data_IF_414903446778
#
_entry.id   IF_414903446778
#
_cell.length_a   1.000
_cell.length_b   1.000
_cell.length_c   1.000
_cell.angle_alpha   90.00
_cell.angle_beta   90.00
_cell.angle_gamma   90.00
#
_symmetry.space_group_name_H-M   'P 1'
#
loop_
_entity.id
_entity.type
_entity.pdbx_description
1 polymer ?
#
# COMPACT_ATOMS: atom_id res chain seq x y z
N UNK A 1 17.20 -9.87 -9.48
CA UNK A 1 16.64 -9.62 -8.38
C UNK A 1 17.13 -8.98 -7.17
N UNK A 2 17.22 -8.38 -6.41
CA UNK A 2 17.84 -8.44 -5.02
C UNK A 2 17.60 -9.19 -4.20
N UNK A 3 17.97 -9.64 -2.78
CA UNK A 3 17.32 -10.58 -2.11
C UNK A 3 17.34 -9.84 -0.58
N UNK A 4 16.48 -10.65 0.23
CA UNK A 4 16.52 -10.63 1.45
C UNK A 4 17.08 -11.98 3.14
N UNK A 5 17.11 -11.61 3.75
CA UNK A 5 17.58 -12.46 4.97
C UNK A 5 16.64 -13.15 5.40
N UNK A 6 16.25 -14.23 5.64
CA UNK A 6 15.26 -14.32 6.49
C UNK A 6 15.33 -14.35 8.10
N UNK A 7 16.60 -14.64 8.37
CA UNK A 7 17.10 -14.57 9.57
C UNK A 7 16.91 -13.33 9.86
N UNK A 8 16.64 -11.60 9.41
CA UNK A 8 16.26 -10.96 9.96
C UNK A 8 15.18 -10.74 9.87
N UNK A 9 13.91 -10.97 8.54
CA UNK A 9 13.03 -10.47 8.12
C UNK A 9 11.58 -11.76 9.01
N UNK A 10 12.50 -12.88 9.47
CA UNK A 10 11.60 -13.49 9.87
C UNK A 10 11.51 -13.70 11.24
N UNK A 11 13.44 -14.80 11.69
CA UNK A 11 13.48 -15.47 12.47
C UNK A 11 13.37 -14.47 13.80
N UNK A 12 14.19 -13.41 13.47
CA UNK A 12 14.35 -12.32 14.53
C UNK A 12 13.07 -11.10 14.77
N UNK A 13 12.79 -10.75 13.40
CA UNK A 13 11.46 -9.88 13.26
C UNK A 13 10.28 -9.80 13.44
N UNK A 14 9.98 -11.35 13.35
CA UNK A 14 8.09 -11.92 13.53
C UNK A 14 8.71 -13.80 14.73
N UNK A 15 9.26 -13.21 16.36
CA UNK A 15 9.50 -14.43 16.39
C UNK A 15 8.22 -15.78 16.85
N UNK A 16 7.02 -14.86 16.64
CA UNK A 16 6.07 -15.60 16.87
C UNK A 16 5.76 -16.95 15.78
N UNK A 17 5.58 -16.24 14.70
CA UNK A 17 5.66 -16.52 12.70
C UNK A 17 6.62 -17.84 13.17
N UNK A 18 8.12 -17.19 13.48
CA UNK A 18 9.13 -17.88 13.24
C UNK A 18 9.10 -19.69 13.96
N UNK A 19 8.65 -19.43 15.35
CA UNK A 19 8.49 -20.84 16.32
C UNK A 19 7.14 -21.28 15.82
N UNK A 20 6.18 -21.04 15.68
CA UNK A 20 5.28 -21.74 14.74
C UNK A 20 5.56 -22.62 13.47
N UNK A 21 6.40 -21.94 12.82
CA UNK A 21 7.15 -22.50 11.41
C UNK A 21 7.89 -23.63 11.83
N UNK A 22 9.05 -23.35 12.70
CA UNK A 22 9.64 -24.31 13.54
C UNK A 22 9.16 -25.72 14.02
N UNK A 23 8.22 -25.51 14.85
CA UNK A 23 6.96 -26.27 15.13
C UNK A 23 6.78 -26.77 14.04
N UNK A 24 5.97 -26.57 12.80
CA UNK A 24 5.55 -27.32 11.78
C UNK A 24 6.08 -28.09 11.03
N UNK A 25 7.56 -27.51 10.98
CA UNK A 25 8.50 -27.81 9.66
C UNK A 25 9.95 -28.45 10.00
N UNK A 26 10.02 -27.68 11.64
CA UNK A 26 11.24 -28.38 12.29
C UNK A 26 12.37 -26.74 11.81
N UNK A 27 13.69 -26.90 12.59
CA UNK A 27 14.59 -25.39 12.20
C UNK A 27 15.56 -25.07 11.39
N UNK A 28 15.53 -25.87 10.21
CA UNK A 28 16.09 -26.36 8.99
C UNK A 28 15.87 -25.16 8.16
N UNK A 29 14.87 -24.50 7.56
CA UNK A 29 14.50 -23.32 7.19
C UNK A 29 15.57 -22.18 7.38
N UNK A 30 16.17 -21.88 8.40
CA UNK A 30 16.72 -20.87 9.02
C UNK A 30 17.81 -21.03 8.22
N UNK A 31 18.15 -21.76 7.30
CA UNK A 31 19.77 -21.80 6.60
C UNK A 31 19.24 -22.78 4.93
N UNK A 32 17.90 -23.33 5.06
CA UNK A 32 17.38 -23.20 3.96
C UNK A 32 15.98 -22.38 3.50
N UNK A 33 15.76 -21.61 2.82
CA UNK A 33 14.56 -21.17 2.39
C UNK A 33 13.79 -22.24 2.06
N UNK A 34 13.89 -23.36 0.96
CA UNK A 34 13.53 -24.42 0.35
C UNK A 34 12.09 -24.81 1.14
N UNK A 35 12.55 -24.69 2.24
CA UNK A 35 12.19 -25.87 3.41
C UNK A 35 10.77 -25.38 3.60
N UNK A 36 10.79 -23.87 3.73
CA UNK A 36 8.98 -23.08 3.92
C UNK A 36 8.15 -23.91 2.50
N UNK A 37 8.27 -24.58 1.50
CA UNK A 37 7.37 -25.33 0.44
C UNK A 37 6.83 -26.26 2.06
N UNK A 38 7.69 -27.11 2.42
CA UNK A 38 6.47 -27.80 3.42
C UNK A 38 5.80 -27.64 4.05
N UNK A 39 5.15 -25.80 4.31
CA UNK A 39 4.23 -25.78 4.97
C UNK A 39 3.01 -25.32 4.05
N UNK A 40 2.86 -25.92 2.76
CA UNK A 40 2.00 -26.03 2.10
C UNK A 40 0.63 -27.30 2.05
N UNK A 41 1.28 -28.02 2.40
CA UNK A 41 0.87 -29.26 3.50
C UNK A 41 -0.87 -28.50 4.66
N UNK A 42 -0.47 -27.58 5.24
CA UNK A 42 -0.86 -26.79 6.17
C UNK A 42 -2.21 -25.80 5.18
N UNK A 43 -2.11 -25.62 4.28
CA UNK A 43 -2.72 -24.80 3.28
C UNK A 43 -4.59 -24.80 3.89
N UNK A 44 -4.89 -26.26 3.87
CA UNK A 44 -6.34 -26.21 4.13
C UNK A 44 -6.42 -26.85 5.44
N UNK A 45 -5.62 -26.75 6.16
CA UNK A 45 -5.97 -27.36 7.85
C UNK A 45 -5.96 -26.00 8.67
N UNK A 46 -7.70 -26.11 9.05
CA UNK A 46 -8.29 -24.97 9.92
C UNK A 46 -7.49 -24.53 11.25
N UNK A 47 -6.92 -25.30 11.71
CA UNK A 47 -6.27 -25.15 13.60
C UNK A 47 -4.89 -24.29 13.14
N UNK A 48 -3.96 -25.10 12.10
CA UNK A 48 -3.00 -24.16 11.20
C UNK A 48 -3.23 -22.96 10.94
N UNK A 49 -4.66 -22.68 10.30
CA UNK A 49 -5.05 -21.44 9.78
C UNK A 49 -5.30 -20.51 10.56
N UNK A 50 -6.04 -20.86 12.15
CA UNK A 50 -6.08 -20.11 12.87
C UNK A 50 -5.43 -19.78 14.10
N UNK A 51 -3.84 -20.78 14.03
CA UNK A 51 -3.04 -20.37 14.78
C UNK A 51 -2.25 -19.07 13.91
N UNK A 52 -1.81 -19.12 12.24
CA UNK A 52 -1.86 -18.48 11.75
C UNK A 52 -2.33 -16.77 11.69
N UNK A 53 -3.46 -16.84 11.94
CA UNK A 53 -4.34 -15.51 12.38
C UNK A 53 -4.18 -14.56 13.23
N UNK A 54 -4.25 -15.77 14.68
CA UNK A 54 -3.56 -15.69 16.25
C UNK A 54 -2.41 -14.63 15.99
N UNK A 55 -1.27 -15.24 15.27
CA UNK A 55 -0.26 -14.93 15.41
C UNK A 55 0.08 -13.04 14.97
N UNK A 56 -0.45 -13.35 13.32
CA UNK A 56 -1.11 -11.93 13.04
C UNK A 56 -1.56 -11.13 13.62
N UNK A 57 -3.06 -11.66 14.24
CA UNK A 57 -3.51 -10.98 15.47
C UNK A 57 -2.33 -10.11 16.27
N UNK A 58 -1.79 -10.31 17.03
CA UNK A 58 -0.95 -10.31 18.09
C UNK A 58 0.54 -9.19 17.66
N UNK A 59 0.64 -9.27 15.98
CA UNK A 59 1.61 -8.25 15.72
C UNK A 59 0.82 -7.66 15.45
N UNK A 60 -0.29 -7.20 14.92
CA UNK A 60 -0.84 -6.21 14.55
C UNK A 60 -1.42 -5.20 16.04
N UNK A 61 -1.65 -6.04 17.31
CA UNK A 61 -2.00 -5.48 18.27
C UNK A 61 -0.41 -4.60 18.98
N UNK A 62 0.35 -5.26 18.51
CA UNK A 62 2.06 -4.46 18.61
C UNK A 62 1.88 -3.65 18.10
N UNK A 63 1.46 -3.03 16.74
CA UNK A 63 1.90 -2.33 16.03
C UNK A 63 0.73 -1.27 16.18
N UNK A 64 -0.44 -1.56 16.31
CA UNK A 64 -1.57 -0.39 16.89
C UNK A 64 -0.80 0.51 18.02
N UNK A 65 0.42 -0.60 19.32
CA UNK A 65 0.27 0.09 20.56
C UNK A 65 1.38 1.05 20.11
N UNK A 66 2.31 0.45 19.11
CA UNK A 66 3.24 1.44 19.02
C UNK A 66 2.65 3.05 18.30
N UNK A 67 1.67 2.76 17.35
CA UNK A 67 0.80 3.78 16.25
C UNK A 67 0.53 4.73 17.22
N UNK A 68 -0.46 4.18 18.43
CA UNK A 68 -0.74 5.13 19.62
C UNK A 68 0.11 5.60 20.37
N UNK A 69 1.38 5.12 21.19
CA UNK A 69 2.31 5.87 21.72
C UNK A 69 3.25 6.82 20.86
N UNK A 70 3.16 6.63 19.40
CA UNK A 70 4.35 7.24 18.36
C UNK A 70 3.36 8.56 17.86
N UNK A 71 2.20 8.29 17.45
CA UNK A 71 1.30 9.20 16.57
C UNK A 71 0.46 9.53 17.27
N UNK A 72 -0.43 9.27 18.22
CA UNK A 72 -1.31 9.22 19.23
C UNK A 72 -2.69 9.06 18.61
N UNK A 73 -2.91 7.99 17.49
CA UNK A 73 -3.98 7.58 16.72
C UNK A 73 -4.41 5.99 17.46
N UNK A 74 -5.61 6.27 17.54
CA UNK A 74 -6.04 4.64 18.01
C UNK A 74 -6.40 4.16 16.61
N UNK A 75 -6.10 2.79 16.49
CA UNK A 75 -6.39 2.21 15.35
C UNK A 75 -7.00 0.68 15.50
N UNK A 76 -7.72 0.19 14.91
CA UNK A 76 -8.26 -1.21 15.61
C UNK A 76 -7.84 -2.36 14.53
N UNK A 77 -6.93 -3.46 15.84
CA UNK A 77 -6.33 -4.60 15.37
C UNK A 77 -7.52 -5.61 14.89
N UNK A 78 -8.54 -5.21 14.20
CA UNK A 78 -9.57 -6.24 13.88
C UNK A 78 -9.53 -5.52 12.38
N UNK A 79 -9.15 -4.54 11.95
CA UNK A 79 -9.38 -3.82 10.43
C UNK A 79 -8.33 -4.21 9.86
N UNK A 80 -8.28 -4.30 8.81
CA UNK A 80 -7.21 -4.71 7.63
C UNK A 80 -6.12 -3.66 8.00
N UNK A 81 -4.60 -3.76 7.97
CA UNK A 81 -3.82 -2.89 8.14
C UNK A 81 -3.18 -3.55 6.74
N UNK A 82 -3.33 -2.31 5.75
CA UNK A 82 -3.10 -1.97 4.24
C UNK A 82 -1.54 -0.96 4.40
N UNK A 83 -0.41 -1.54 4.04
CA UNK A 83 0.59 -1.23 4.30
C UNK A 83 1.54 -0.70 2.89
N UNK A 84 2.03 0.32 3.09
CA UNK A 84 3.33 1.00 1.93
C UNK A 84 4.23 1.84 2.81
N UNK A 85 5.39 0.87 2.93
CA UNK A 85 6.23 1.23 3.36
C UNK A 85 7.37 1.43 2.96
N UNK A 86 8.43 2.44 2.37
CA UNK A 86 9.05 2.87 0.78
C UNK A 86 9.79 4.43 1.23
N UNK A 87 10.87 4.55 0.68
CA UNK A 87 11.26 5.79 0.47
C UNK A 87 10.11 6.27 -0.80
N UNK A 88 10.15 7.52 -0.60
CA UNK A 88 9.07 8.08 -1.15
C UNK A 88 9.47 8.56 -2.49
N UNK A 89 9.20 8.26 -4.09
CA UNK A 89 9.37 8.56 -4.96
C UNK A 89 7.57 8.57 -6.02
N UNK A 90 7.82 9.29 -6.70
CA UNK A 90 6.61 9.66 -7.33
C UNK A 90 6.35 8.48 -8.56
N UNK A 91 7.50 7.30 -8.77
CA UNK A 91 6.88 6.08 -9.75
C UNK A 91 6.36 5.08 -8.49
N UNK A 92 6.61 5.20 -7.09
CA UNK A 92 6.42 3.88 -6.30
C UNK A 92 4.96 4.29 -6.18
N UNK A 93 4.39 5.37 -6.67
CA UNK A 93 3.17 6.00 -6.26
C UNK A 93 2.00 5.67 -5.13
N UNK A 94 3.18 6.32 -3.98
CA UNK A 94 2.52 6.72 -2.94
C UNK A 94 0.98 7.69 -3.22
N UNK A 95 0.90 8.74 -4.26
CA UNK A 95 -0.07 9.56 -4.30
C UNK A 95 -1.10 8.65 -5.22
N UNK A 96 -1.02 7.50 -5.46
CA UNK A 96 -2.34 6.96 -6.54
C UNK A 96 -3.09 6.16 -4.70
N UNK A 97 -2.28 5.61 -4.09
CA UNK A 97 -2.90 5.12 -2.73
C UNK A 97 -3.76 6.57 -1.86
N UNK A 98 -3.05 7.19 -1.63
CA UNK A 98 -4.05 8.54 -0.81
C UNK A 98 -4.65 9.25 -1.35
N UNK A 99 -4.56 9.11 -2.84
CA UNK A 99 -5.80 9.09 -3.91
C UNK A 99 -6.92 8.43 -3.34
N UNK A 100 -6.71 7.22 -3.77
CA UNK A 100 -7.61 6.25 -3.44
C UNK A 100 -8.25 6.13 -2.09
N UNK A 101 -7.60 6.29 -1.23
CA UNK A 101 -7.69 6.79 0.35
C UNK A 101 -9.16 7.96 0.32
N UNK A 102 -8.92 9.02 -0.63
CA UNK A 102 -9.75 9.53 -0.69
C UNK A 102 -11.10 9.93 -1.36
N UNK A 103 -10.64 8.97 -2.51
CA UNK A 103 -12.12 8.22 -3.18
C UNK A 103 -12.52 7.40 -2.52
N UNK A 104 -12.37 6.26 -1.39
CA UNK A 104 -13.06 5.80 -0.16
C UNK A 104 -13.78 6.28 0.95
N UNK A 105 -13.21 7.47 1.32
CA UNK A 105 -13.53 8.42 2.08
C UNK A 105 -14.86 9.15 1.50
N UNK A 106 -14.57 9.58 0.12
CA UNK A 106 -15.95 9.87 -0.35
C UNK A 106 -17.12 9.23 -0.88
N UNK A 107 -17.02 7.87 -1.09
CA UNK A 107 -17.73 6.74 -0.86
C UNK A 107 -18.98 6.41 0.16
N UNK A 108 -17.50 6.15 1.37
CA UNK A 108 -18.46 5.96 3.02
C UNK A 108 -19.13 7.23 2.60
N UNK A 109 -18.83 8.65 3.02
CA UNK A 109 -19.53 9.97 3.04
C UNK A 109 -20.94 10.01 2.63
N UNK A 110 -20.89 9.53 1.13
CA UNK A 110 -21.61 9.42 0.28
C UNK A 110 -23.19 8.39 0.45
N UNK A 111 -22.37 7.07 0.74
CA UNK A 111 -23.03 5.87 1.17
C UNK A 111 -22.80 5.28 2.68
N UNK A 112 -23.60 5.96 3.77
CA UNK A 112 -23.53 5.67 4.62
C UNK A 112 -23.85 3.69 5.19
N UNK A 113 -24.51 3.50 4.76
CA UNK A 113 -24.97 2.14 4.87
C UNK A 113 -23.93 1.14 4.11
N UNK A 114 -23.33 1.52 3.22
CA UNK A 114 -22.69 0.76 2.69
C UNK A 114 -21.45 0.00 4.02
N UNK A 115 -21.80 -1.59 3.25
CA UNK A 115 -21.03 -2.18 4.06
C UNK A 115 -19.86 -1.83 3.46
N UNK A 116 -18.70 -1.97 4.42
CA UNK A 116 -17.44 -1.66 4.55
C UNK A 116 -16.47 -2.05 5.44
N UNK A 117 -15.99 -3.14 5.43
CA UNK A 117 -15.15 -3.89 5.74
C UNK A 117 -13.86 -2.43 6.90
N UNK A 118 -13.48 -2.67 7.97
CA UNK A 118 -12.51 -1.20 8.34
C UNK A 118 -10.94 -1.89 7.80
N UNK A 119 -10.64 -0.42 7.81
CA UNK A 119 -9.31 -0.50 6.77
C UNK A 119 -9.03 0.69 7.52
N UNK A 120 -7.51 -0.08 7.78
CA UNK A 120 -6.36 1.35 8.50
C UNK A 120 -4.96 1.11 7.62
N UNK A 121 -4.87 2.52 6.51
CA UNK A 121 -4.01 2.68 5.62
C UNK A 121 -2.70 3.13 6.30
N UNK A 122 -1.42 2.32 6.53
CA UNK A 122 -0.18 2.67 7.22
C UNK A 122 0.32 3.19 5.96
N UNK A 123 0.98 4.46 6.51
CA UNK A 123 2.57 4.93 5.24
C UNK A 123 3.39 4.82 6.13
N UNK A 124 4.46 4.56 5.06
CA UNK A 124 5.85 5.20 6.05
C UNK A 124 6.94 5.64 4.99
N UNK A 125 7.79 6.91 4.70
CA UNK A 125 8.35 7.38 3.83
C UNK A 125 9.70 7.86 4.42
N UNK A 126 10.49 8.12 3.34
CA UNK A 126 11.75 9.35 3.55
C UNK A 126 11.50 9.62 2.30
N UNK A 127 11.29 11.21 2.36
CA UNK A 127 11.89 11.75 1.10
C UNK A 127 13.46 12.70 1.06
N UNK A 128 14.05 12.79 -0.11
CA UNK A 128 15.22 13.62 -0.14
C UNK A 128 14.75 14.93 0.03
N UNK A 129 16.14 15.77 1.21
CA UNK A 129 15.69 17.11 0.99
C UNK A 129 14.92 18.36 -0.32
N UNK A 130 15.89 17.66 -1.26
CA UNK A 130 15.52 18.73 -2.35
C UNK A 130 14.14 18.14 -3.20
N UNK A 131 13.86 16.86 -2.80
CA UNK A 131 12.23 16.14 -3.93
C UNK A 131 11.03 16.98 -3.39
N UNK A 132 10.97 18.28 -3.50
CA UNK A 132 9.96 19.04 -3.24
C UNK A 132 8.38 18.45 -3.34
N UNK A 133 8.08 17.69 -4.56
CA UNK A 133 6.82 17.12 -4.82
C UNK A 133 6.70 15.85 -3.52
N UNK A 134 7.99 15.35 -3.48
CA UNK A 134 7.67 14.11 -2.33
C UNK A 134 7.03 14.68 -1.21
N UNK A 135 8.02 15.85 -0.69
CA UNK A 135 7.60 16.53 0.75
C UNK A 135 5.95 16.74 0.59
N UNK A 136 5.63 17.31 -0.70
CA UNK A 136 4.20 17.67 -0.77
C UNK A 136 3.22 16.83 -0.46
N UNK A 137 3.59 15.26 -1.34
CA UNK A 137 3.19 14.31 -1.32
C UNK A 137 2.95 13.77 0.14
N UNK A 138 3.18 13.55 1.11
CA UNK A 138 4.03 13.21 2.26
C UNK A 138 2.83 14.28 3.57
N UNK A 139 2.47 15.79 3.18
CA UNK A 139 1.75 16.11 3.45
C UNK A 139 0.76 16.29 3.44
N UNK A 140 0.20 15.91 1.91
CA UNK A 140 -1.07 15.68 1.45
C UNK A 140 -1.83 14.08 2.74
N UNK A 141 -0.56 13.39 2.66
CA UNK A 141 -1.12 12.13 3.51
C UNK A 141 -1.20 12.35 4.84
N UNK A 142 -0.86 13.25 5.38
CA UNK A 142 -0.94 13.67 6.84
C UNK A 142 -2.51 14.85 6.65
N UNK A 143 -2.42 15.56 5.74
CA UNK A 143 -3.83 16.30 5.66
C UNK A 143 -4.62 15.29 5.37
N UNK A 144 -5.06 14.51 4.44
CA UNK A 144 -5.75 13.60 4.13
C UNK A 144 -6.18 12.68 5.85
N UNK A 145 -4.88 12.21 6.74
CA UNK A 145 -5.24 11.51 8.05
C UNK A 145 -5.53 12.25 9.02
N UNK A 146 -5.31 13.81 9.24
CA UNK A 146 -6.17 14.19 10.07
C UNK A 146 -7.84 14.97 10.10
N UNK A 147 -7.92 14.85 8.31
CA UNK A 147 -9.70 15.36 7.93
C UNK A 147 -10.27 13.58 8.21
N UNK A 148 -10.12 12.74 7.84
CA UNK A 148 -10.52 11.11 7.95
C UNK A 148 -10.37 11.02 9.36
N UNK A 149 -9.47 11.22 10.00
CA UNK A 149 -9.17 10.01 11.55
C UNK A 149 -9.67 11.06 12.59
N UNK A 150 -10.46 12.11 12.17
CA UNK A 150 -11.22 13.01 13.06
C UNK A 150 -12.20 13.13 12.29
N UNK A 151 -13.37 12.66 11.27
CA UNK A 151 -14.36 13.04 10.86
C UNK A 151 -15.52 11.10 11.88
N UNK A 152 -15.99 11.62 12.73
CA UNK A 152 -17.22 10.59 13.59
C UNK A 152 -17.84 10.03 12.36
N UNK A 153 -18.56 10.90 11.55
CA UNK A 153 -19.60 10.54 10.57
C UNK A 153 -19.36 8.88 10.02
N UNK A 154 -17.94 8.60 10.12
CA UNK A 154 -17.50 7.39 9.24
C UNK A 154 -17.41 6.15 10.46
N UNK A 155 -17.33 6.84 11.53
CA UNK A 155 -17.42 5.49 12.60
C UNK A 155 -16.52 4.88 12.89
N UNK A 156 -14.98 5.81 12.49
CA UNK A 156 -13.95 4.23 12.64
C UNK A 156 -13.57 3.57 11.52
N UNK A 157 -14.61 3.08 10.26
CA UNK A 157 -14.56 2.85 9.54
C UNK A 157 -12.94 2.78 8.35
N UNK A 158 -12.26 4.02 8.35
CA UNK A 158 -11.30 4.20 7.41
C UNK A 158 -10.66 4.74 8.57
N UNK A 159 -9.30 4.67 8.58
CA UNK A 159 -7.96 5.28 9.24
C UNK A 159 -6.52 5.17 8.36
N UNK A 160 -6.13 6.35 8.27
CA UNK A 160 -4.57 6.78 7.86
C UNK A 160 -3.80 7.38 8.86
N UNK A 161 -2.32 6.07 8.34
CA UNK A 161 -1.17 6.63 9.82
C UNK A 161 -0.42 7.29 8.88
N UNK A 162 1.11 8.12 9.04
CA UNK A 162 1.80 8.38 8.36
C UNK A 162 3.17 8.36 9.94
N UNK A 163 3.64 6.74 9.41
CA UNK A 163 4.67 6.53 10.90
C UNK A 163 6.00 7.21 10.33
N UNK A 164 6.42 7.94 11.35
CA UNK A 164 7.55 9.08 11.08
C UNK A 164 9.04 7.88 11.86
N UNK A 165 10.00 8.84 10.72
CA UNK A 165 11.32 7.86 10.50
C UNK A 165 11.18 6.53 10.51
N UNK A 166 10.82 6.13 9.43
CA UNK A 166 10.71 4.83 9.18
C UNK A 166 12.34 4.64 8.81
N UNK A 167 12.55 3.36 9.65
CA UNK A 167 13.84 2.84 9.99
C UNK A 167 14.13 0.94 9.88
N UNK A 168 15.06 0.41 9.86
CA UNK A 168 15.12 -0.94 10.10
C UNK A 168 14.55 -1.28 11.40
N UNK A 169 14.57 -0.44 12.47
CA UNK A 169 14.50 -1.04 13.83
C UNK A 169 12.76 -0.66 13.73
N UNK A 170 11.75 -0.28 12.86
CA UNK A 170 10.71 0.39 13.22
C UNK A 170 9.92 -1.07 11.92
N UNK A 171 11.02 -1.36 11.01
CA UNK A 171 10.11 -1.86 9.86
C UNK A 171 9.78 -3.50 10.59
N UNK A 172 10.33 -4.26 11.25
CA UNK A 172 10.71 -5.31 11.46
C UNK A 172 8.87 -5.76 12.07
N UNK A 173 8.26 -4.62 12.87
CA UNK A 173 7.28 -4.50 13.38
C UNK A 173 6.39 -4.41 12.71
N UNK A 174 6.56 -3.33 11.31
CA UNK A 174 5.56 -3.41 10.44
C UNK A 174 5.12 -4.27 9.58
N UNK A 175 6.42 -4.87 8.92
CA UNK A 175 6.45 -6.37 8.22
C UNK A 175 5.21 -7.50 8.37
N UNK A 176 5.56 -8.05 9.91
CA UNK A 176 5.16 -8.83 10.53
C UNK A 176 3.70 -8.10 11.09
N UNK A 177 3.36 -7.68 10.63
CA UNK A 177 1.48 -6.53 10.83
C UNK A 177 1.09 -6.40 10.01
N UNK A 178 1.48 -6.79 9.14
CA UNK A 178 0.74 -6.56 7.93
C UNK A 178 -0.66 -7.77 7.54
N UNK A 179 -1.54 -7.05 6.70
CA UNK A 179 -2.70 -7.85 5.96
C UNK A 179 -2.25 -7.48 4.14
N UNK A 180 -1.34 -6.72 4.06
CA UNK A 180 -1.50 -6.17 2.84
C UNK A 180 -0.53 -5.34 2.37
N UNK A 181 0.08 -5.99 1.29
CA UNK A 181 1.82 -5.84 1.09
C UNK A 181 1.32 -4.38 -0.19
N UNK A 182 1.53 -3.02 -0.34
CA UNK A 182 1.15 -2.25 -1.01
C UNK A 182 2.76 -2.14 -2.11
N UNK A 183 2.90 -2.81 -3.04
CA UNK A 183 3.59 -2.81 -4.24
C UNK A 183 3.46 -2.34 -5.68
N UNK A 184 2.49 -0.91 -5.59
CA UNK A 184 2.24 -0.54 -6.82
C UNK A 184 2.82 0.81 -7.52
N UNK A 185 3.86 0.29 -7.62
CA UNK A 185 4.83 0.90 -8.74
C UNK A 185 4.51 1.08 -10.48
N UNK A 186 4.62 1.96 -11.02
CA UNK A 186 4.62 2.22 -12.27
C UNK A 186 5.34 1.01 -12.98
N UNK A 187 4.67 0.12 -13.54
CA UNK A 187 5.25 -1.18 -14.57
C UNK A 187 6.19 -0.29 -15.30
N UNK A 188 7.29 -0.99 -15.53
CA UNK A 188 8.72 -0.31 -15.61
C UNK A 188 9.59 0.17 -15.03
N UNK A 189 9.22 0.34 -13.79
CA UNK A 189 9.79 1.63 -13.48
C UNK A 189 10.77 0.84 -12.13
N UNK A 190 10.49 -0.20 -11.18
CA UNK A 190 10.78 -0.71 -10.25
C UNK A 190 11.98 -2.09 -10.75
N UNK A 191 13.38 -2.00 -10.56
CA UNK A 191 14.29 -3.03 -10.96
C UNK A 191 14.03 -3.91 -10.34
N UNK A 192 13.82 -4.37 -9.05
CA UNK A 192 13.15 -5.30 -8.16
C UNK A 192 12.43 -4.93 -6.62
N UNK A 193 12.77 -3.90 -6.26
CA UNK A 193 12.28 -4.14 -4.23
C UNK A 193 13.04 -5.07 -3.80
N UNK A 194 12.71 -4.65 -2.49
CA UNK A 194 13.12 -5.47 -1.25
C UNK A 194 11.89 -6.02 -0.38
N UNK A 195 10.85 -4.75 -0.12
CA UNK A 195 9.92 -4.64 0.61
C UNK A 195 9.21 -5.70 0.32
N UNK A 196 8.46 -5.82 -0.76
CA UNK A 196 7.95 -6.93 -1.63
C UNK A 196 8.21 -8.23 -0.46
N UNK A 197 9.36 -8.49 -1.01
CA UNK A 197 10.05 -10.25 0.01
C UNK A 197 9.64 -9.92 0.99
N UNK A 198 9.99 -9.00 2.20
CA UNK A 198 10.00 -9.08 3.24
C UNK A 198 8.52 -9.17 3.99
N UNK A 199 7.54 -8.59 3.02
CA UNK A 199 5.92 -8.84 3.77
C UNK A 199 5.25 -9.86 2.93
N UNK A 200 6.24 -10.74 1.82
CA UNK A 200 5.59 -12.03 1.70
C UNK A 200 6.04 -12.72 2.66
N UNK A 201 7.33 -12.66 3.21
CA UNK A 201 8.16 -13.95 4.34
C UNK A 201 6.93 -14.03 5.40
N UNK A 202 6.38 -12.78 5.58
CA UNK A 202 5.35 -12.61 6.97
C UNK A 202 4.20 -12.79 6.62
N UNK A 203 3.95 -12.92 5.05
CA UNK A 203 2.34 -13.55 5.07
C UNK A 203 1.83 -12.40 4.69
N UNK A 204 1.86 -11.33 4.25
CA UNK A 204 0.82 -10.33 3.56
C UNK A 204 1.03 -10.59 1.77
N UNK A 205 -0.13 -10.87 1.83
CA UNK A 205 -0.29 -11.01 0.11
C UNK A 205 -0.15 -9.60 -0.24
N UNK A 206 0.67 -9.89 -1.79
CA UNK A 206 0.57 -8.80 -2.85
C UNK A 206 -0.10 -8.21 -3.30
N UNK A 207 -0.66 -6.69 -3.48
CA UNK A 207 -1.61 -5.90 -3.67
C UNK A 207 0.00 -5.11 -4.77
N UNK A 208 -0.07 -5.31 -6.04
CA UNK A 208 0.80 -4.67 -6.77
C UNK A 208 0.45 -5.07 -8.45
N UNK A 209 1.53 -4.30 -9.24
CA UNK A 209 1.59 -4.56 -10.31
C UNK A 209 2.61 -5.60 -11.23
N UNK A 210 2.79 -5.74 -12.23
CA UNK A 210 3.84 -6.76 -13.03
C UNK A 210 4.83 -6.22 -13.04
N UNK A 211 5.48 -5.53 -12.01
CA UNK A 211 7.09 -4.79 -12.07
C UNK A 211 7.76 -5.67 -10.85
N UNK A 212 9.17 -5.31 -11.17
CA UNK A 212 10.25 -5.74 -10.36
C UNK A 212 10.25 -7.01 -9.85
N UNK A 213 10.51 -7.30 -8.74
CA UNK A 213 10.14 -8.79 -7.97
C UNK A 213 8.99 -9.10 -8.02
N UNK A 214 7.67 -8.44 -7.69
CA UNK A 214 6.10 -8.82 -7.98
C UNK A 214 5.72 -9.94 -9.16
N UNK A 215 6.76 -9.91 -10.05
CA UNK A 215 6.83 -11.22 -11.39
C UNK A 215 7.07 -12.17 -10.69
N UNK A 216 8.23 -12.46 -10.19
CA UNK A 216 8.62 -13.91 -9.34
C UNK A 216 7.70 -14.06 -8.23
N UNK A 217 7.42 -12.87 -7.57
CA UNK A 217 6.29 -13.82 -6.64
C UNK A 217 5.01 -13.98 -7.00
N UNK A 218 4.74 -13.61 -8.11
CA UNK A 218 3.19 -14.26 -8.87
C UNK A 218 3.46 -15.34 -9.46
N UNK A 219 4.86 -15.66 -9.96
CA UNK A 219 5.13 -16.65 -10.84
C UNK A 219 4.80 -17.58 -9.65
N UNK A 220 5.77 -17.39 -8.49
CA UNK A 220 5.71 -18.55 -7.18
C UNK A 220 4.70 -18.97 -6.72
N UNK A 221 3.61 -18.02 -6.09
CA UNK A 221 2.56 -17.80 -5.45
C UNK A 221 1.22 -18.12 -5.95
N UNK A 222 1.07 -17.63 -7.15
CA UNK A 222 -0.22 -17.74 -8.70
C UNK A 222 -0.92 -16.53 -8.71
N UNK A 223 -1.47 -16.28 -9.56
CA UNK A 223 -2.16 -14.96 -9.67
C UNK A 223 -3.28 -14.68 -8.59
N UNK A 224 -4.09 -16.13 -8.63
CA UNK A 224 -5.08 -16.26 -7.49
C UNK A 224 -4.61 -15.90 -5.53
N UNK A 225 -2.81 -15.91 -5.53
CA UNK A 225 -3.00 -15.42 -3.90
C UNK A 225 -2.08 -14.13 -4.25
N UNK A 226 -2.64 -13.24 -5.28
CA UNK A 226 -2.02 -12.35 -5.39
C UNK A 226 -3.23 -11.01 -6.08
N UNK A 227 -3.06 -9.80 -5.73
CA UNK A 227 -3.81 -8.73 -6.09
C UNK A 227 -3.22 -7.78 -7.14
N UNK A 228 -3.35 -8.41 -8.76
CA UNK A 228 -2.36 -7.89 -9.81
C UNK A 228 -3.14 -6.40 -10.02
N UNK A 229 -2.93 -5.27 -10.26
CA UNK A 229 -3.81 -4.45 -11.81
C UNK A 229 -2.45 -3.47 -12.58
N UNK A 230 -3.21 -2.92 -13.16
CA UNK A 230 -2.67 -1.52 -13.72
C UNK A 230 -2.20 -2.84 -15.30
N UNK A 231 -1.84 -1.00 -16.16
CA UNK A 231 -0.85 -1.40 -17.33
C UNK A 231 0.29 -2.35 -17.27
N UNK A 232 0.47 -2.94 -18.01
CA UNK A 232 1.82 -3.61 -18.19
C UNK A 232 3.21 -2.92 -18.78
N UNK A 233 4.36 -3.20 -18.57
CA UNK A 233 5.42 -2.58 -18.87
C UNK A 233 5.52 -2.42 -20.55
N UNK A 234 5.16 -2.66 -21.55
CA UNK A 234 4.84 -2.86 -22.48
C UNK A 234 3.99 -1.95 -23.04
N UNK A 235 2.72 -2.08 -22.44
CA UNK A 235 1.51 -0.96 -22.46
C UNK A 235 2.16 0.86 -21.99
N UNK A 236 3.21 0.36 -20.70
CA UNK A 236 3.43 2.05 -20.35
C UNK A 236 4.64 2.26 -21.29
N UNK A 237 5.50 1.87 -21.30
CA UNK A 237 6.80 2.03 -22.87
C UNK A 237 6.07 2.48 -23.81
N UNK A 238 4.82 1.90 -24.51
CA UNK A 238 4.61 2.45 -25.78
C UNK A 238 3.91 3.60 -25.60
N UNK A 239 3.14 4.28 -24.19
CA UNK A 239 2.57 5.08 -24.17
C UNK A 239 3.91 6.60 -23.65
N UNK A 240 5.00 5.74 -23.70
CA UNK A 240 6.20 6.53 -23.23
C UNK A 240 7.04 6.91 -24.84
N UNK A 241 6.65 6.45 -25.80
CA UNK A 241 7.47 6.38 -26.60
C UNK A 241 6.49 7.10 -27.64
N UNK A 242 5.27 6.61 -28.12
CA UNK A 242 4.51 6.65 -28.95
C UNK A 242 3.17 8.07 -28.61
N UNK A 243 3.48 8.32 -27.34
CA UNK A 243 2.02 9.34 -26.59
C UNK A 243 0.88 8.31 -26.74
N UNK A 244 -0.25 9.58 -26.67
CA UNK A 244 -1.33 8.77 -26.68
C UNK A 244 -2.62 8.80 -25.44
N UNK A 245 -1.83 8.56 -24.43
CA UNK A 245 -2.33 9.13 -22.97
C UNK A 245 -2.46 10.54 -23.10
N UNK A 246 -3.96 10.16 -22.23
CA UNK A 246 -4.97 11.57 -22.39
C UNK A 246 -5.14 11.56 -20.70
N UNK A 247 -4.28 11.96 -19.41
CA UNK A 247 -5.36 12.07 -17.73
C UNK A 247 -6.87 13.22 -18.14
N UNK A 248 -6.49 14.23 -19.30
CA UNK A 248 -7.59 15.15 -19.56
C UNK A 248 -8.78 14.23 -19.52
N UNK A 249 -8.62 13.35 -20.36
CA UNK A 249 -9.73 12.66 -20.73
C UNK A 249 -10.78 11.80 -19.87
N UNK A 250 -9.80 11.06 -18.64
CA UNK A 250 -10.06 10.34 -17.55
C UNK A 250 -10.76 11.43 -16.84
N UNK A 251 -9.90 12.66 -16.30
CA UNK A 251 -10.97 13.77 -15.61
C UNK A 251 -12.33 14.06 -15.76
N UNK A 252 -11.92 14.44 -16.83
CA UNK A 252 -13.63 14.70 -17.91
C UNK A 252 -14.33 13.47 -17.85
N UNK A 253 -14.46 12.43 -17.84
CA UNK A 253 -15.17 11.53 -18.02
C UNK A 253 -16.16 10.30 -16.76
N UNK A 254 -14.79 10.57 -15.69
CA UNK A 254 -15.20 9.93 -14.45
C UNK A 254 -15.32 11.48 -13.29
N UNK A 255 -16.33 11.00 -13.25
CA UNK A 255 -16.46 12.45 -12.25
C UNK A 255 -16.14 12.31 -10.34
N UNK A 256 -16.08 10.93 -10.37
CA UNK A 256 -15.26 10.22 -9.12
C UNK A 256 -14.37 11.00 -8.77
N UNK A 257 -13.32 10.35 -10.13
CA UNK A 257 -11.94 10.79 -9.88
C UNK A 257 -11.65 11.99 -9.92
N UNK A 258 -12.50 13.18 -10.67
CA UNK A 258 -12.45 14.52 -10.83
C UNK A 258 -12.66 15.16 -9.97
N UNK A 259 -13.91 14.72 -8.83
CA UNK A 259 -13.65 15.40 -7.09
C UNK A 259 -12.84 14.89 -6.66
N UNK A 260 -12.42 13.32 -6.30
CA UNK A 260 -10.96 13.19 -5.67
C UNK A 260 -10.18 14.49 -6.06
N UNK A 261 -9.49 14.66 -7.63
CA UNK A 261 -8.77 15.73 -7.71
C UNK A 261 -9.16 17.24 -7.11
N UNK A 262 -10.52 17.52 -7.69
CA UNK A 262 -10.87 19.01 -7.26
C UNK A 262 -10.82 18.97 -5.54
N UNK A 263 -10.78 18.11 -4.74
CA UNK A 263 -10.52 18.22 -3.37
C UNK A 263 -9.40 17.96 -2.49
N UNK A 264 -8.26 18.69 -3.68
CA UNK A 264 -6.67 18.67 -3.45
C UNK A 264 -6.69 20.39 -3.17
N UNK A 265 -7.64 21.17 -4.18
CA UNK A 265 -7.32 22.38 -4.49
C UNK A 265 -8.68 22.95 -3.79
N UNK A 266 -9.44 22.71 -3.52
CA UNK A 266 -11.04 23.33 -2.69
C UNK A 266 -11.02 23.57 -1.60
N UNK A 267 -10.05 23.23 -0.72
CA UNK A 267 -9.93 23.85 0.98
C UNK A 267 -10.88 22.31 1.85
N UNK A 268 -10.77 21.08 1.02
CA UNK A 268 -11.38 19.67 1.23
C UNK A 268 -9.91 19.63 2.51
N UNK A 269 -9.12 19.68 1.96
CA UNK A 269 -7.64 18.93 3.16
C UNK A 269 -6.61 19.56 3.79
N UNK A 270 -6.83 21.21 2.86
CA UNK A 270 -5.74 22.26 3.72
C UNK A 270 -6.98 23.35 3.31
N UNK A 271 -6.72 24.53 4.34
CA UNK A 271 -7.36 25.76 3.96
C UNK A 271 -6.47 26.77 3.29
N UNK A 272 -5.53 26.34 2.88
CA UNK A 272 -4.30 26.72 1.94
C UNK A 272 -4.87 26.10 1.02
N UNK A 273 -5.28 26.82 0.05
CA UNK A 273 -5.64 25.85 -1.37
C UNK A 273 -4.67 25.73 -2.61
N UNK A 274 -3.67 26.91 -2.45
CA UNK A 274 -2.52 26.53 -3.00
C UNK A 274 -1.97 25.61 -2.47
N UNK A 275 -1.68 24.62 -1.35
CA UNK A 275 -0.99 23.44 -0.93
C UNK A 275 -0.44 22.62 -1.95
N UNK A 276 -1.98 21.79 -2.36
CA UNK A 276 -1.64 20.97 -3.05
C UNK A 276 -1.85 20.75 -4.71
N UNK A 277 -1.72 22.58 -5.08
CA UNK A 277 -1.37 22.72 -6.74
C UNK A 277 -1.00 22.09 -7.52
N UNK A 278 0.33 21.82 -7.14
CA UNK A 278 1.35 21.10 -7.44
C UNK A 278 0.91 20.06 -8.29
N UNK A 279 0.55 19.38 -7.43
CA UNK A 279 0.20 17.65 -7.49
C UNK A 279 -0.71 18.14 -8.43
N UNK A 280 -2.36 18.66 -8.22
CA UNK A 280 -2.91 19.10 -9.33
C UNK A 280 -2.25 19.15 -10.73
N UNK A 281 -1.71 20.26 -10.71
CA UNK A 281 -0.88 20.30 -11.74
C UNK A 281 0.04 18.98 -12.74
N UNK A 282 0.89 18.30 -11.68
CA UNK A 282 1.58 17.19 -12.19
C UNK A 282 0.47 16.21 -12.78
N UNK A 283 -0.93 16.21 -12.86
CA UNK A 283 -1.35 15.15 -12.99
C UNK A 283 -2.38 15.81 -14.43
N UNK A 284 -2.57 17.36 -14.69
CA UNK A 284 -3.44 17.65 -15.59
C UNK A 284 -2.75 18.75 -16.39
N UNK A 285 -2.06 19.10 -16.42
CA UNK A 285 -1.77 20.37 -16.73
C UNK A 285 -0.36 20.49 -17.84
N UNK A 286 -0.71 20.50 -18.89
CA UNK A 286 -0.09 20.08 -20.33
C UNK A 286 1.04 21.69 -20.62
N UNK A 287 0.26 22.71 -20.13
CA UNK A 287 1.50 24.09 -20.46
C UNK A 287 2.80 23.71 -19.94
N UNK A 288 2.74 23.06 -18.58
CA UNK A 288 3.85 23.11 -17.82
C UNK A 288 4.90 21.91 -18.16
N UNK A 289 4.18 20.58 -18.56
CA UNK A 289 4.79 19.30 -18.90
C UNK A 289 4.26 18.63 -20.46
N UNK A 290 5.40 18.51 -20.83
CA UNK A 290 5.02 17.86 -22.37
C UNK A 290 4.18 16.53 -21.89
N UNK A 291 4.19 15.41 -20.54
CA UNK A 291 3.53 14.34 -20.53
C UNK A 291 2.84 14.78 -18.99
N UNK A 292 1.39 15.25 -18.44
CA UNK A 292 1.06 15.09 -17.38
C UNK A 292 0.71 14.03 -16.73
N UNK A 293 0.49 13.34 -15.68
CA UNK A 293 0.44 12.02 -15.56
C UNK A 293 1.57 11.18 -15.83
N UNK A 294 2.56 11.54 -15.46
CA UNK A 294 4.27 10.97 -15.64
C UNK A 294 4.55 9.39 -15.51
N UNK A 295 3.56 9.22 -14.07
CA UNK A 295 3.57 8.08 -13.42
C UNK A 295 2.42 6.95 -13.77
N UNK A 296 1.18 7.14 -14.84
CA UNK A 296 0.09 6.95 -15.30
C UNK A 296 -0.88 6.42 -14.34
N UNK A 297 -1.19 7.63 -12.84
CA UNK A 297 -1.24 7.20 -11.26
C UNK A 297 -3.37 7.64 -12.33
N UNK A 298 -3.74 8.23 -12.79
CA UNK A 298 -5.42 8.32 -13.30
C UNK A 298 -5.34 6.87 -14.39
N UNK A 299 -4.38 6.68 -15.32
CA UNK A 299 -4.70 5.72 -16.10
C UNK A 299 -4.81 4.03 -15.21
N UNK A 300 -4.11 3.88 -14.26
CA UNK A 300 -4.13 2.96 -13.60
C UNK A 300 -5.31 2.49 -12.02
N UNK A 301 -5.95 3.93 -11.76
CA UNK A 301 -6.75 4.36 -11.06
C UNK A 301 -8.28 3.67 -10.22
N UNK A 302 -8.61 3.06 -11.39
CA UNK A 302 -9.58 2.48 -11.46
C UNK A 302 -9.61 0.82 -11.40
N UNK A 303 -8.53 0.61 -11.97
CA UNK A 303 -7.92 -1.45 -11.80
C UNK A 303 -7.02 -1.21 -10.27
N UNK A 304 -6.95 -0.26 -9.97
CA UNK A 304 -6.37 -0.48 -8.14
C UNK A 304 -7.35 -0.59 -7.24
N UNK A 305 -8.45 0.53 -7.64
CA UNK A 305 -9.67 0.72 -6.60
C UNK A 305 -10.35 -1.01 -6.96
N UNK A 306 -10.27 -1.50 -8.03
CA UNK A 306 -10.66 -3.19 -8.12
C UNK A 306 -10.14 -3.55 -7.48
N UNK A 307 -8.91 -4.28 -7.76
CA UNK A 307 -7.40 -4.64 -6.77
C UNK A 307 -8.20 -4.67 -5.37
N UNK A 308 -8.50 -3.43 -4.95
CA UNK A 308 -8.55 -2.84 -3.19
C UNK A 308 -9.79 -3.54 -2.60
N UNK A 309 -11.09 -3.52 -4.04
CA UNK A 309 -12.19 -4.08 -3.17
C UNK A 309 -11.95 -5.61 -3.28
N UNK A 310 -10.91 -6.27 -4.37
CA UNK A 310 -11.17 -7.93 -4.16
C UNK A 310 -10.17 -8.04 -3.07
N UNK A 311 -9.60 -7.35 -2.45
CA UNK A 311 -8.74 -7.12 -1.06
C UNK A 311 -9.51 -7.81 0.16
N UNK A 312 -10.98 -6.74 0.10
CA UNK A 312 -12.39 -6.85 0.84
C UNK A 312 -12.89 -8.00 0.90
N UNK A 313 -12.91 -8.35 -0.34
CA UNK A 313 -13.88 -9.94 -0.71
C UNK A 313 -12.34 -10.87 -0.14
N UNK A 314 -11.76 -11.29 -0.10
CA UNK A 314 -10.50 -12.35 -0.04
C UNK A 314 -10.17 -12.76 1.92
#
# INVERSE_FOLDING_TARGET
TNGITQRRFLAHGNPLLADWVTDKIGPDWITDLSQLSKLKVYADDEKALQEFMTIKFKNKERLAKYILEHNGVEVDPHSIFDIQVKRLHEYKRQLLNILHVIYLYNQIKAHPEMDFYPRTFIFGAKASAAYARAKKIIKLINCVADVVNNDASINGKLKVVFIENYRVSNAEIIFAAADVSEQISTASKEASGTGNMKFMLNGAPTLGTMDGANVEIVQEVGEENAFIFGMSSDQIINYENNGGYDPDFIYNTDPEIRQVLMQLINGTFSSDTEMFRDIYNSLLDKRNMPRPDQYFILGDFRSYAEAQKRVEEA
#
